data_IF_493289273073
#
_entry.id   IF_493289273073
#
_cell.length_a   1.000
_cell.length_b   1.000
_cell.length_c   1.000
_cell.angle_alpha   90.00
_cell.angle_beta   90.00
_cell.angle_gamma   90.00
#
_symmetry.space_group_name_H-M   'P 1'
#
loop_
_entity.id
_entity.type
_entity.pdbx_description
1 polymer ?
#
# COMPACT_ATOMS: atom_id res chain seq x y z
N UNK A 1 9.03 25.74 54.33
CA UNK A 1 8.53 24.94 53.60
C UNK A 1 7.67 24.81 52.42
N UNK A 2 8.05 24.29 51.62
CA UNK A 2 7.29 24.17 50.55
C UNK A 2 6.85 22.49 49.95
N UNK A 3 5.53 22.54 49.78
CA UNK A 3 4.60 20.94 49.21
C UNK A 3 3.44 21.44 49.19
N UNK A 4 2.67 21.25 47.83
CA UNK A 4 2.63 20.62 47.21
C UNK A 4 1.97 20.75 45.81
N UNK A 5 1.81 20.82 44.67
CA UNK A 5 1.59 19.54 43.86
C UNK A 5 0.06 19.93 42.74
N UNK A 6 0.28 20.58 41.73
CA UNK A 6 -0.71 20.82 40.78
C UNK A 6 -2.29 20.39 40.84
N UNK A 7 -2.92 21.49 40.66
CA UNK A 7 -4.08 22.07 40.18
C UNK A 7 -4.27 21.32 38.91
N UNK A 8 -5.09 20.47 39.03
CA UNK A 8 -5.82 20.50 37.41
C UNK A 8 -6.65 21.48 36.66
N UNK A 9 -6.19 22.25 36.28
CA UNK A 9 -6.64 23.44 35.72
C UNK A 9 -7.27 23.12 33.98
N UNK A 10 -6.69 22.22 33.34
CA UNK A 10 -6.52 21.81 31.99
C UNK A 10 -8.06 20.73 32.42
N UNK A 11 -8.19 20.21 33.20
CA UNK A 11 -9.61 19.37 32.97
C UNK A 11 -10.97 20.60 33.23
N UNK A 12 -10.96 21.24 33.12
CA UNK A 12 -12.53 22.09 33.15
C UNK A 12 -13.05 22.10 31.75
N UNK A 13 -13.77 21.60 31.55
CA UNK A 13 -14.95 21.25 30.27
C UNK A 13 -15.33 22.71 29.55
N UNK A 14 -15.15 23.98 30.21
CA UNK A 14 -15.02 24.84 29.19
C UNK A 14 -13.90 25.70 28.47
N UNK A 15 -12.95 24.65 28.07
CA UNK A 15 -11.87 25.03 27.27
C UNK A 15 -12.05 25.43 25.90
N UNK A 16 -12.38 27.08 25.51
CA UNK A 16 -12.50 27.14 23.66
C UNK A 16 -12.01 25.69 22.68
N UNK A 17 -12.57 25.12 22.11
CA UNK A 17 -12.06 23.86 21.53
C UNK A 17 -11.41 25.08 20.28
N UNK A 18 -9.75 24.99 20.08
CA UNK A 18 -9.34 25.13 18.89
C UNK A 18 -10.01 24.65 17.39
N UNK A 19 -10.62 25.46 16.62
CA UNK A 19 -11.05 25.08 15.43
C UNK A 19 -10.03 25.06 14.86
N UNK A 20 -9.67 23.37 14.08
CA UNK A 20 -8.45 23.38 13.22
C UNK A 20 -8.54 21.90 13.46
N UNK A 21 -9.54 20.66 13.48
CA UNK A 21 -9.15 19.70 13.40
C UNK A 21 -10.60 18.67 12.86
N UNK A 22 -10.91 18.95 11.99
CA UNK A 22 -12.19 17.43 11.59
C UNK A 22 -11.61 16.30 11.15
N UNK A 23 -11.05 15.23 12.18
CA UNK A 23 -10.98 14.30 11.81
C UNK A 23 -11.85 13.72 10.99
N UNK A 24 -11.86 12.99 9.99
CA UNK A 24 -12.72 11.81 9.35
C UNK A 24 -13.26 10.78 9.56
N UNK A 25 -14.30 11.33 10.62
CA UNK A 25 -15.21 10.03 11.14
C UNK A 25 -16.60 10.34 10.90
N UNK A 26 -17.06 10.74 9.86
CA UNK A 26 -18.52 10.50 9.62
C UNK A 26 -18.76 10.10 7.87
N UNK A 27 -19.17 8.94 7.85
CA UNK A 27 -20.50 8.94 7.84
C UNK A 27 -20.41 7.08 7.55
N UNK A 28 -20.93 6.45 8.86
CA UNK A 28 -21.05 4.69 7.99
C UNK A 28 -22.97 5.25 7.66
N UNK A 29 -23.10 5.41 6.77
CA UNK A 29 -24.65 4.39 5.84
C UNK A 29 -24.93 4.99 4.88
N UNK A 30 -24.52 4.44 3.61
CA UNK A 30 -25.13 3.97 2.72
C UNK A 30 -25.13 2.94 2.58
N UNK A 31 -26.54 2.87 2.04
CA UNK A 31 -27.38 1.28 1.81
C UNK A 31 -26.73 -0.02 1.28
N UNK A 32 -26.57 -1.09 1.53
CA UNK A 32 -26.74 -2.22 0.33
C UNK A 32 -26.53 -2.28 -0.79
N UNK A 33 -25.51 -1.57 -1.27
CA UNK A 33 -25.47 -1.90 -3.59
C UNK A 33 -24.31 -3.06 -3.13
N UNK A 34 -24.60 -3.71 -2.97
CA UNK A 34 -23.76 -5.00 -3.65
C UNK A 34 -23.91 -4.90 -5.24
N UNK A 35 -22.81 -4.52 -5.62
CA UNK A 35 -22.59 -5.19 -7.32
C UNK A 35 -22.49 -6.31 -6.79
N UNK A 36 -23.66 -7.35 -7.42
CA UNK A 36 -23.16 -8.61 -7.92
C UNK A 36 -21.64 -8.23 -8.59
N UNK A 37 -21.16 -9.56 -8.46
CA UNK A 37 -19.80 -9.83 -9.14
C UNK A 37 -20.60 -9.85 -10.45
N UNK A 38 -20.16 -8.80 -11.46
CA UNK A 38 -20.01 -8.87 -12.68
C UNK A 38 -19.24 -9.69 -13.16
N UNK A 39 -19.33 -11.22 -13.62
CA UNK A 39 -18.94 -12.27 -14.43
C UNK A 39 -19.03 -11.27 -15.74
N UNK A 40 -18.28 -10.46 -15.90
CA UNK A 40 -18.15 -9.78 -17.37
C UNK A 40 -16.66 -10.61 -17.29
N UNK A 41 -17.31 -12.10 -17.93
CA UNK A 41 -16.18 -12.65 -18.88
C UNK A 41 -16.31 -12.43 -20.21
N UNK A 42 -15.67 -11.46 -21.04
CA UNK A 42 -14.98 -11.30 -21.73
C UNK A 42 -14.10 -11.95 -22.06
N UNK A 43 -13.47 -12.61 -22.91
CA UNK A 43 -12.38 -13.68 -22.63
C UNK A 43 -11.21 -12.63 -23.04
N UNK A 44 -10.70 -11.81 -21.77
CA UNK A 44 -9.87 -10.70 -21.61
C UNK A 44 -8.11 -11.58 -21.52
N UNK A 45 -7.78 -11.43 -22.84
CA UNK A 45 -6.56 -12.72 -22.98
C UNK A 45 -5.46 -11.96 -22.31
N UNK A 46 -5.30 -11.27 -21.56
CA UNK A 46 -4.54 -10.49 -21.08
C UNK A 46 -4.21 -11.40 -19.68
N UNK A 47 -2.74 -11.44 -19.57
CA UNK A 47 -2.19 -12.46 -18.82
C UNK A 47 -2.58 -11.98 -16.99
N UNK A 48 -2.25 -12.98 -15.87
CA UNK A 48 -2.66 -12.94 -14.67
C UNK A 48 -1.36 -11.51 -14.36
N UNK A 49 0.05 -11.57 -15.40
CA UNK A 49 0.70 -10.63 -14.74
C UNK A 49 0.54 -9.08 -15.17
N UNK A 50 -0.37 -9.23 -16.10
CA UNK A 50 -1.13 -7.40 -16.88
C UNK A 50 -1.95 -7.54 -15.73
N UNK A 51 -2.84 -8.16 -15.29
CA UNK A 51 -4.00 -7.85 -14.33
C UNK A 51 -3.49 -7.63 -13.36
N UNK A 52 -2.31 -8.24 -12.11
CA UNK A 52 -1.54 -8.00 -11.04
C UNK A 52 -1.12 -6.10 -11.10
N UNK A 53 -0.16 -6.29 -12.39
CA UNK A 53 0.62 -5.07 -12.67
C UNK A 53 -0.44 -3.37 -12.41
N UNK A 54 -1.41 -3.95 -13.51
CA UNK A 54 -3.05 -2.60 -13.40
C UNK A 54 -3.25 -2.19 -12.06
N UNK A 55 -3.12 -3.04 -11.07
CA UNK A 55 -4.06 -2.46 -10.24
C UNK A 55 -3.42 -1.85 -9.27
N UNK A 56 -3.99 -1.22 -8.56
CA UNK A 56 -3.46 0.07 -7.46
C UNK A 56 -3.06 -0.46 -6.16
N UNK A 57 -3.33 -1.62 -5.74
CA UNK A 57 -2.46 -2.60 -4.58
C UNK A 57 -0.95 -2.90 -5.19
N UNK A 58 -1.08 -3.21 -6.31
CA UNK A 58 0.23 -3.58 -6.68
C UNK A 58 1.57 -2.48 -6.74
N UNK A 59 0.66 -1.05 -7.32
CA UNK A 59 1.66 0.03 -7.74
C UNK A 59 1.64 0.03 -5.89
N UNK A 60 0.77 0.06 -4.57
CA UNK A 60 1.12 0.42 -3.54
C UNK A 60 2.52 -0.66 -2.66
N UNK A 61 2.30 -1.67 -3.45
CA UNK A 61 3.70 -2.89 -2.77
C UNK A 61 4.12 -3.39 -3.93
N UNK A 62 4.93 -2.86 -5.08
CA UNK A 62 5.45 -3.34 -6.03
C UNK A 62 6.29 -4.48 -5.95
N UNK A 63 6.96 -4.56 -5.09
CA UNK A 63 7.85 -5.76 -4.69
C UNK A 63 7.55 -6.86 -3.98
N UNK A 64 6.00 -6.93 -3.62
CA UNK A 64 5.18 -7.99 -3.05
C UNK A 64 4.83 -7.97 -4.47
N UNK A 65 3.85 -7.65 -5.17
CA UNK A 65 3.70 -8.11 -6.59
C UNK A 65 4.19 -8.61 -7.57
N UNK A 66 5.69 -8.23 -7.60
CA UNK A 66 6.71 -9.04 -8.55
C UNK A 66 6.44 -10.25 -8.27
N UNK A 67 6.67 -10.59 -6.47
CA UNK A 67 7.25 -11.60 -6.18
C UNK A 67 5.69 -12.82 -6.64
N UNK A 68 4.52 -12.38 -6.43
CA UNK A 68 3.85 -12.94 -7.00
C UNK A 68 3.54 -13.58 -8.28
N UNK A 69 3.55 -12.20 -8.99
CA UNK A 69 3.92 -12.57 -10.45
C UNK A 69 5.31 -13.87 -10.71
N UNK A 70 6.19 -14.09 -10.08
CA UNK A 70 7.03 -15.13 -10.03
C UNK A 70 6.64 -15.84 -9.93
N UNK A 71 5.21 -15.81 -8.68
CA UNK A 71 5.52 -17.65 -8.65
C UNK A 71 4.27 -17.68 -9.11
N UNK A 72 3.43 -17.39 -10.18
CA UNK A 72 2.39 -17.70 -11.08
C UNK A 72 1.60 -17.63 -10.23
N UNK A 73 1.30 -16.54 -9.44
CA UNK A 73 -0.05 -16.38 -8.72
C UNK A 73 -1.58 -16.35 -9.06
N UNK A 74 -2.50 -16.15 -9.13
CA UNK A 74 -4.05 -16.10 -9.86
C UNK A 74 -4.28 -14.57 -9.69
N UNK A 75 -4.44 -13.39 -10.49
CA UNK A 75 -4.60 -12.05 -10.31
C UNK A 75 -5.39 -12.18 -9.33
N UNK A 76 -6.77 -12.94 -9.05
CA UNK A 76 -7.81 -12.54 -7.90
C UNK A 76 -7.02 -13.04 -6.60
N UNK A 77 -6.39 -14.10 -6.34
CA UNK A 77 -5.78 -14.31 -4.99
C UNK A 77 -4.49 -13.67 -4.56
N UNK A 78 -3.72 -12.86 -6.06
CA UNK A 78 -2.80 -11.79 -5.58
C UNK A 78 -3.39 -10.25 -4.72
N UNK A 79 -4.53 -10.05 -5.64
CA UNK A 79 -5.05 -8.43 -5.04
C UNK A 79 -5.35 -8.83 -3.62
N UNK A 80 -6.57 -10.42 -3.35
CA UNK A 80 -6.19 -10.32 -1.80
C UNK A 80 -4.84 -10.50 -0.72
N UNK A 81 -4.22 -11.02 -0.83
CA UNK A 81 -2.95 -10.86 -0.73
C UNK A 81 -2.22 -9.20 -0.34
N UNK A 82 -2.08 -8.96 -1.55
CA UNK A 82 -1.84 -7.19 -1.85
C UNK A 82 -2.45 -6.44 -0.94
N UNK A 83 -3.66 -6.47 -0.11
CA UNK A 83 -4.83 -5.74 0.27
C UNK A 83 -4.60 -5.80 1.76
N UNK A 84 -4.06 -7.05 1.89
CA UNK A 84 -3.98 -7.62 3.01
C UNK A 84 -2.77 -7.13 3.62
N UNK A 85 -1.51 -7.01 2.55
CA UNK A 85 -0.25 -6.96 3.11
C UNK A 85 0.15 -5.68 3.21
N UNK A 86 1.43 -5.24 4.53
CA UNK A 86 2.11 -4.52 4.60
C UNK A 86 3.17 -3.87 3.31
N UNK A 87 3.52 -3.13 3.06
CA UNK A 87 4.54 -2.90 1.92
C UNK A 87 5.91 -3.74 2.53
N UNK A 88 6.38 -4.84 0.87
CA UNK A 88 7.32 -5.35 1.24
C UNK A 88 8.76 -5.03 1.39
N UNK A 89 9.51 -5.26 2.28
CA UNK A 89 11.20 -4.75 1.70
C UNK A 89 11.72 -5.52 0.58
N UNK A 90 12.64 -4.83 -0.19
CA UNK A 90 13.50 -5.29 -0.79
C UNK A 90 14.69 -6.29 -0.13
N UNK A 91 15.33 -7.43 -0.63
CA UNK A 91 16.28 -8.08 0.02
C UNK A 91 17.39 -7.29 0.23
N UNK A 92 18.04 -6.47 -0.61
CA UNK A 92 18.70 -5.54 0.03
C UNK A 92 18.53 -4.50 1.41
N UNK A 93 17.20 -3.94 1.49
CA UNK A 93 17.07 -3.14 2.07
C UNK A 93 16.82 -3.96 3.27
N UNK A 94 16.08 -5.27 3.19
CA UNK A 94 15.91 -6.36 4.84
C UNK A 94 17.47 -6.25 5.16
N UNK A 95 18.63 -6.58 4.16
CA UNK A 95 20.39 -6.89 4.70
C UNK A 95 20.65 -5.67 5.36
N UNK A 96 20.01 -4.26 4.81
CA UNK A 96 20.62 -3.01 5.39
C UNK A 96 20.25 -3.10 6.48
N UNK A 97 19.09 -3.12 7.05
CA UNK A 97 18.47 -2.77 8.33
C UNK A 97 18.95 -3.86 9.18
N UNK A 98 18.85 -4.67 9.33
CA UNK A 98 19.48 -6.10 10.10
C UNK A 98 20.85 -5.50 10.53
N UNK A 99 21.39 -5.37 9.78
CA UNK A 99 23.24 -4.48 9.97
C UNK A 99 22.93 -3.30 10.87
N UNK A 100 22.02 -2.79 10.92
CA UNK A 100 21.98 -1.36 11.31
C UNK A 100 21.02 -0.64 12.08
N UNK A 101 19.78 -1.71 12.63
CA UNK A 101 19.11 -1.26 13.29
C UNK A 101 19.07 -2.40 14.13
N UNK A 102 19.13 -2.40 15.63
CA UNK A 102 19.63 -2.81 16.82
C UNK A 102 17.88 -3.30 16.87
N UNK A 103 17.52 -4.82 17.39
CA UNK A 103 16.61 -5.56 17.79
C UNK A 103 15.21 -5.56 16.24
N UNK A 104 16.13 -5.06 15.11
CA UNK A 104 15.23 -5.66 13.65
C UNK A 104 14.46 -7.01 13.65
N UNK A 105 15.11 -7.98 14.10
CA UNK A 105 14.50 -9.36 14.59
C UNK A 105 13.06 -9.14 15.28
N UNK A 106 12.75 -8.55 15.89
CA UNK A 106 11.25 -8.56 16.97
C UNK A 106 10.55 -7.69 16.82
N UNK A 107 10.93 -6.49 15.49
CA UNK A 107 10.33 -5.86 14.94
C UNK A 107 9.23 -6.87 14.00
N UNK A 108 7.68 -6.71 13.83
CA UNK A 108 6.82 -7.02 13.15
C UNK A 108 6.99 -6.70 11.67
N UNK A 109 6.51 -6.74 10.60
CA UNK A 109 6.52 -6.68 9.13
C UNK A 109 5.95 -5.13 8.49
N UNK A 110 5.04 -4.74 9.08
CA UNK A 110 4.70 -3.00 9.11
C UNK A 110 5.77 -2.04 9.73
N UNK A 111 5.91 -2.59 11.49
CA UNK A 111 7.15 -1.86 11.83
C UNK A 111 8.84 -1.94 11.01
N UNK A 112 8.51 -3.18 10.55
CA UNK A 112 9.94 -3.56 10.10
C UNK A 112 9.91 -2.11 8.47
N UNK A 113 8.80 -2.37 7.79
CA UNK A 113 8.63 -1.31 6.64
C UNK A 113 8.70 0.43 7.35
N UNK A 114 8.06 0.57 8.20
CA UNK A 114 8.31 2.38 8.58
C UNK A 114 9.55 2.81 9.10
N UNK A 115 10.24 1.64 9.95
CA UNK A 115 11.54 2.03 10.84
C UNK A 115 12.78 1.65 8.92
N UNK A 116 12.31 0.96 8.32
CA UNK A 116 13.29 1.05 6.95
C UNK A 116 13.04 2.97 6.16
N UNK A 117 11.69 2.75 6.14
CA UNK A 117 11.11 3.74 5.20
C UNK A 117 12.09 5.16 6.54
N UNK A 118 11.80 5.49 6.94
CA UNK A 118 12.12 6.46 8.35
C UNK A 118 14.06 6.85 8.03
N UNK A 119 14.44 5.52 8.29
CA UNK A 119 16.06 5.52 8.04
C UNK A 119 16.85 5.94 6.55
N UNK A 120 15.49 5.51 5.31
CA UNK A 120 15.86 6.18 4.30
C UNK A 120 15.86 7.68 4.28
N UNK A 121 14.70 8.09 5.30
CA UNK A 121 14.77 9.88 4.64
C UNK A 121 16.02 10.40 5.91
N UNK A 122 16.50 9.56 6.93
CA UNK A 122 17.79 10.76 7.65
C UNK A 122 19.11 10.54 6.76
N UNK A 123 19.33 9.17 6.09
CA UNK A 123 20.36 8.91 5.40
C UNK A 123 20.64 9.15 3.86
N UNK A 124 19.65 9.46 3.13
CA UNK A 124 19.67 9.68 1.76
C UNK A 124 19.31 8.05 0.77
N UNK A 125 18.62 7.58 1.42
CA UNK A 125 18.24 6.28 0.77
C UNK A 125 19.04 5.32 0.89
N UNK A 126 20.15 5.32 2.30
CA UNK A 126 21.76 4.88 2.17
C UNK A 126 20.90 2.94 2.11
N UNK A 127 19.64 2.59 2.69
CA UNK A 127 19.42 1.44 2.93
C UNK A 127 18.35 0.72 1.01
N UNK A 128 18.58 1.81 0.75
CA UNK A 128 18.00 1.51 -0.90
C UNK A 128 16.66 1.07 -0.48
N UNK A 129 15.41 1.91 0.73
CA UNK A 129 14.08 1.86 0.25
C UNK A 129 13.45 2.28 -0.84
N UNK A 130 13.61 3.24 -1.02
CA UNK A 130 13.59 3.82 -2.33
C UNK A 130 13.73 4.03 -3.64
N UNK A 131 14.49 3.51 -3.80
CA UNK A 131 15.19 3.41 -5.29
C UNK A 131 15.48 1.98 -5.33
N UNK A 132 14.63 0.70 -4.24
CA UNK A 132 14.15 -0.46 -4.72
C UNK A 132 12.24 -0.99 -5.15
N UNK A 133 11.59 0.40 -4.57
CA UNK A 133 10.56 0.51 -4.71
C UNK A 133 10.40 1.10 -6.45
N UNK A 134 11.08 2.38 -6.57
CA UNK A 134 11.12 2.93 -7.83
C UNK A 134 11.82 1.75 -8.77
N UNK A 135 12.64 0.96 -8.76
CA UNK A 135 13.21 -0.19 -10.02
C UNK A 135 12.05 -1.47 -9.63
N UNK A 136 11.34 -1.72 -8.75
CA UNK A 136 9.95 -2.47 -8.75
C UNK A 136 9.35 -2.54 -9.64
N UNK A 137 8.85 -1.09 -9.33
CA UNK A 137 7.60 0.04 -10.11
C UNK A 137 7.98 -0.05 -11.95
N UNK A 138 8.95 0.37 -11.88
CA UNK A 138 9.07 -0.03 -13.63
C UNK A 138 9.54 -1.15 -13.96
N UNK A 139 9.47 -2.12 -13.10
CA UNK A 139 9.61 -3.49 -13.70
C UNK A 139 8.52 -3.99 -13.25
N UNK A 140 7.52 -3.66 -12.76
CA UNK A 140 5.85 -3.91 -12.80
C UNK A 140 5.45 -3.28 -13.67
N UNK A 141 5.59 -2.22 -14.61
CA UNK A 141 5.04 -1.48 -15.51
C UNK A 141 5.48 -2.55 -16.84
N UNK A 142 6.46 -3.25 -16.85
CA UNK A 142 6.88 -4.02 -17.83
C UNK A 142 5.64 -5.20 -18.19
N UNK A 143 4.94 -5.45 -17.12
CA UNK A 143 4.36 -6.64 -17.22
C UNK A 143 3.32 -6.27 -18.10
N UNK A 144 2.84 -4.68 -17.89
CA UNK A 144 1.49 -4.22 -18.40
C UNK A 144 1.48 -4.12 -20.64
N UNK A 145 0.81 -5.06 -20.39
CA UNK A 145 0.40 -5.76 -22.18
C UNK A 145 -0.06 -4.72 -22.93
N UNK A 146 0.36 -4.85 -23.92
CA UNK A 146 -0.56 -3.87 -24.88
C UNK A 146 -1.69 -3.82 -25.37
N UNK A 147 -2.91 -2.67 -25.62
CA UNK A 147 -3.79 -3.23 -25.55
C UNK A 147 -4.34 -3.71 -26.63
N UNK A 148 -5.60 -5.22 -26.52
CA UNK A 148 -6.03 -5.53 -27.63
C UNK A 148 -6.99 -5.49 -27.92
N UNK A 149 -7.53 -6.26 -29.07
CA UNK A 149 -8.84 -5.58 -30.05
C UNK A 149 -10.23 -5.44 -29.30
N UNK A 150 -10.13 -6.79 -28.08
CA UNK A 150 -11.48 -6.21 -27.02
C UNK A 150 -11.26 -5.42 -26.38
N UNK A 151 -10.25 -5.04 -25.91
CA UNK A 151 -10.43 -3.49 -25.45
C UNK A 151 -10.85 -2.28 -25.91
N UNK A 152 -10.13 -2.40 -27.10
CA UNK A 152 -10.63 -1.35 -28.71
C UNK A 152 -12.20 -1.03 -28.49
N UNK A 153 -12.81 -2.54 -28.57
CA UNK A 153 -14.16 -2.41 -28.69
C UNK A 153 -14.92 -2.10 -27.29
N UNK A 154 -14.67 -2.84 -26.16
CA UNK A 154 -15.17 -2.27 -25.54
C UNK A 154 -14.64 -0.33 -24.83
N UNK A 155 -13.90 0.33 -25.25
CA UNK A 155 -13.60 1.44 -25.22
C UNK A 155 -14.85 2.13 -26.52
N UNK A 156 -14.84 1.91 -27.35
CA UNK A 156 -15.83 2.17 -28.66
C UNK A 156 -17.25 2.04 -27.91
N UNK A 157 -17.84 0.96 -26.68
CA UNK A 157 -18.88 0.71 -26.91
C UNK A 157 -19.71 1.67 -25.62
N UNK A 158 -17.95 2.47 -24.85
CA UNK A 158 -18.58 3.29 -23.26
C UNK A 158 -19.02 4.36 -24.17
N UNK A 159 -18.98 4.95 -25.50
CA UNK A 159 -19.12 6.21 -26.51
C UNK A 159 -20.43 5.99 -26.92
N UNK A 160 -21.10 5.05 -27.29
CA UNK A 160 -22.49 5.12 -27.60
C UNK A 160 -23.93 5.19 -26.64
#
# INVERSE_FOLDING_TARGET
MRSDLHAFSHLRSDANRARGYTGRYASWRSADIQPEPQEDTPTDTHSNAHWIARRQEAKNNPVYALRLIDNHTPYQSAIVKLRESYRHLSRYTTRKMEAVCSGWELLDGEDKNLEAFNYSLRTNDANGYQASLRAASERLERHIEPMNWEDIERLGNHHA
#
